data_IF_035172821309
#
_entry.id   IF_035172821309
#
_cell.length_a   1.000
_cell.length_b   1.000
_cell.length_c   1.000
_cell.angle_alpha   90.00
_cell.angle_beta   90.00
_cell.angle_gamma   90.00
#
_symmetry.space_group_name_H-M   'P 1'
#
loop_
_entity.id
_entity.type
_entity.pdbx_description
1 polymer ?
#
# COMPACT_ATOMS: atom_id res chain seq x y z
N UNK A 1 -9.09 19.13 -25.91
CA UNK A 1 -9.62 19.10 -24.60
C UNK A 1 -9.04 18.29 -23.90
N UNK A 2 -8.71 16.62 -24.31
CA UNK A 2 -7.91 15.73 -23.64
C UNK A 2 -6.42 15.52 -23.70
N UNK A 3 -5.95 16.52 -24.04
CA UNK A 3 -4.16 16.74 -24.28
C UNK A 3 -4.09 17.42 -22.94
N UNK A 4 -4.37 18.21 -22.37
CA UNK A 4 -4.31 19.03 -21.05
C UNK A 4 -5.15 18.37 -19.65
N UNK A 5 -5.32 17.05 -20.15
CA UNK A 5 -6.36 16.59 -18.79
C UNK A 5 -5.74 15.54 -18.37
N UNK A 6 -5.38 16.17 -16.64
CA UNK A 6 -4.91 14.39 -16.04
C UNK A 6 -5.75 13.29 -15.88
N UNK A 7 -5.76 12.61 -16.57
CA UNK A 7 -6.57 11.22 -15.84
C UNK A 7 -5.78 10.12 -14.95
N UNK A 8 -6.28 9.94 -13.70
CA UNK A 8 -6.20 8.66 -13.10
C UNK A 8 -6.68 7.61 -12.85
N UNK A 9 -6.67 6.78 -13.04
CA UNK A 9 -7.40 5.18 -12.99
C UNK A 9 -6.80 4.58 -11.90
N UNK A 10 -7.47 4.12 -10.62
CA UNK A 10 -7.31 3.12 -9.71
C UNK A 10 -8.37 2.35 -9.04
N UNK A 11 -7.74 1.37 -7.56
CA UNK A 11 -8.85 0.95 -6.89
C UNK A 11 -8.51 1.51 -5.43
N UNK A 12 -9.48 1.49 -4.84
CA UNK A 12 -9.23 2.05 -3.33
C UNK A 12 -8.80 0.86 -2.42
N UNK A 13 -8.62 -0.83 -3.05
CA UNK A 13 -7.90 -1.42 -2.52
C UNK A 13 -8.10 -2.83 -3.04
N UNK A 14 -6.94 -3.76 -2.78
CA UNK A 14 -6.75 -5.27 -3.75
C UNK A 14 -8.13 -5.69 -3.79
N UNK A 15 -8.60 -6.48 -4.84
CA UNK A 15 -9.53 -7.76 -5.13
C UNK A 15 -9.87 -8.54 -4.06
N UNK A 16 -11.36 -8.67 -4.19
CA UNK A 16 -11.81 -9.81 -2.78
C UNK A 16 -11.34 -11.44 -3.98
N UNK A 17 -10.90 -12.44 -2.81
CA UNK A 17 -10.87 -13.87 -3.49
C UNK A 17 -12.22 -14.70 -2.86
N UNK A 18 -12.75 -15.82 -3.57
CA UNK A 18 -13.58 -16.51 -2.84
C UNK A 18 -12.91 -16.84 -1.38
N UNK A 19 -14.12 -17.42 -0.61
CA UNK A 19 -13.84 -17.88 0.73
C UNK A 19 -12.69 -19.19 0.80
N UNK A 20 -11.98 -19.25 1.59
CA UNK A 20 -11.13 -20.69 1.22
C UNK A 20 -12.03 -21.48 1.68
N UNK A 21 -11.46 -22.87 0.70
CA UNK A 21 -12.12 -24.38 0.83
C UNK A 21 -12.96 -24.43 2.22
N UNK A 22 -12.12 -24.20 3.47
CA UNK A 22 -12.04 -24.35 4.89
C UNK A 22 -13.32 -23.26 5.37
N UNK A 23 -13.83 -22.60 5.00
CA UNK A 23 -14.51 -21.70 5.24
C UNK A 23 -16.42 -21.77 5.06
N UNK A 24 -16.38 -21.48 6.98
CA UNK A 24 -18.15 -21.52 6.48
C UNK A 24 -18.86 -20.48 5.54
N UNK A 25 -18.42 -19.50 5.40
CA UNK A 25 -18.51 -18.10 4.48
C UNK A 25 -19.05 -18.36 3.37
N UNK A 26 -20.45 -18.20 3.31
CA UNK A 26 -21.32 -18.06 1.54
C UNK A 26 -20.50 -17.33 1.16
N UNK A 27 -20.14 -17.86 -0.07
CA UNK A 27 -19.57 -17.22 -1.65
C UNK A 27 -20.86 -16.33 -2.08
N UNK A 28 -20.51 -15.29 -1.86
CA UNK A 28 -21.59 -13.72 -2.72
C UNK A 28 -21.27 -13.74 -3.89
N UNK A 29 -19.97 -14.14 -4.76
CA UNK A 29 -19.60 -13.87 -5.56
C UNK A 29 -19.20 -15.33 -6.52
N UNK A 30 -20.16 -15.94 -7.18
CA UNK A 30 -19.59 -17.05 -7.99
C UNK A 30 -18.96 -16.98 -9.06
N UNK A 31 -19.15 -15.57 -10.06
CA UNK A 31 -18.20 -15.28 -11.19
C UNK A 31 -16.70 -15.13 -10.61
N UNK A 32 -16.29 -14.72 -9.34
CA UNK A 32 -14.92 -14.35 -9.38
C UNK A 32 -14.57 -15.84 -8.82
N UNK A 33 -15.37 -16.69 -8.25
CA UNK A 33 -14.70 -17.71 -8.54
C UNK A 33 -14.77 -18.61 -9.64
N UNK A 34 -15.50 -18.47 -10.57
CA UNK A 34 -15.37 -18.96 -11.72
C UNK A 34 -13.98 -18.33 -12.31
N UNK A 35 -13.94 -17.60 -12.23
CA UNK A 35 -12.61 -16.46 -13.03
C UNK A 35 -11.36 -17.31 -12.66
N UNK A 36 -11.35 -17.31 -11.00
CA UNK A 36 -9.81 -17.77 -11.01
C UNK A 36 -10.08 -19.27 -10.84
N UNK A 37 -10.88 -20.57 -11.04
CA UNK A 37 -10.95 -21.53 -11.59
C UNK A 37 -10.35 -21.58 -12.73
N UNK A 38 -10.54 -20.47 -13.70
CA UNK A 38 -10.46 -20.37 -15.31
C UNK A 38 -8.84 -19.60 -15.53
N UNK A 39 -8.21 -19.72 -14.39
CA UNK A 39 -6.72 -18.73 -13.83
C UNK A 39 -6.47 -17.56 -13.91
N UNK A 40 -7.57 -16.83 -13.52
CA UNK A 40 -7.92 -15.75 -12.79
C UNK A 40 -6.13 -15.40 -11.58
N UNK A 41 -5.43 -14.57 -11.83
CA UNK A 41 -4.57 -14.08 -10.58
C UNK A 41 -5.46 -12.43 -10.22
N UNK A 42 -6.28 -12.31 -9.40
CA UNK A 42 -6.94 -11.19 -9.22
C UNK A 42 -6.21 -10.24 -8.59
N UNK A 43 -5.32 -10.78 -7.70
CA UNK A 43 -4.12 -9.54 -6.95
C UNK A 43 -2.20 -10.16 -7.38
N UNK A 44 -2.81 -10.58 -8.91
CA UNK A 44 -0.99 -11.06 -9.67
C UNK A 44 -0.63 -12.25 -8.62
N UNK A 45 0.61 -12.19 -8.38
CA UNK A 45 1.47 -13.13 -7.45
C UNK A 45 1.26 -12.34 -6.57
N UNK A 46 1.07 -11.33 -5.65
CA UNK A 46 0.84 -10.78 -4.32
C UNK A 46 -0.20 -11.28 -3.12
N UNK A 47 0.69 -11.84 -2.27
CA UNK A 47 -0.03 -12.54 -1.21
C UNK A 47 -1.65 -11.16 -0.64
N UNK A 48 -2.83 -12.34 -0.10
CA UNK A 48 -3.25 -11.18 0.30
C UNK A 48 -4.40 -10.81 -0.31
N UNK A 49 -5.33 -10.13 0.02
CA UNK A 49 -7.08 -9.29 -0.66
C UNK A 49 -7.15 -8.54 0.08
N UNK A 50 -8.46 -7.91 -0.37
CA UNK A 50 -9.46 -6.83 0.34
C UNK A 50 -9.42 -7.52 1.76
N UNK A 51 -8.80 -6.26 2.98
CA UNK A 51 -9.05 -6.30 4.36
C UNK A 51 -7.66 -7.03 4.42
N UNK A 52 -6.96 -7.77 3.80
CA UNK A 52 -5.57 -8.17 4.57
C UNK A 52 -4.24 -7.72 4.84
N UNK A 53 -3.23 -7.59 5.73
CA UNK A 53 -2.75 -6.81 5.62
C UNK A 53 -1.15 -6.76 4.56
N UNK A 54 -1.12 -8.01 3.67
CA UNK A 54 -0.47 -8.49 2.63
C UNK A 54 -0.41 -7.78 1.39
N UNK A 55 0.41 -7.73 0.60
CA UNK A 55 0.69 -6.33 -0.63
C UNK A 55 -1.11 -6.79 -1.96
N UNK A 56 -1.38 -7.72 -1.45
CA UNK A 56 -2.35 -8.26 -2.31
C UNK A 56 -3.76 -7.69 -1.71
N UNK A 57 -3.18 -7.11 -0.67
CA UNK A 57 -4.67 -6.16 -0.07
C UNK A 57 -4.50 -4.38 -0.36
N UNK A 58 -3.08 -3.84 -0.94
CA UNK A 58 -3.51 -2.68 -0.96
C UNK A 58 -2.75 -2.03 -2.20
N UNK A 59 -2.04 -3.38 -3.07
CA UNK A 59 -1.02 -3.24 -4.55
C UNK A 59 -2.34 -3.23 -5.57
N UNK A 60 -2.79 -2.15 -5.91
CA UNK A 60 -3.73 -1.50 -6.86
C UNK A 60 -3.09 -0.92 -8.30
N UNK A 61 -3.88 -1.59 -9.40
CA UNK A 61 -3.52 -0.92 -10.24
C UNK A 61 -3.24 0.68 -10.34
N UNK A 62 -2.26 1.40 -10.87
CA UNK A 62 -2.61 3.10 -11.19
C UNK A 62 -1.38 3.51 -12.36
N UNK A 63 -3.19 3.67 -13.03
CA UNK A 63 -2.64 4.53 -14.24
C UNK A 63 -2.78 5.96 -14.47
N UNK A 64 -2.10 6.65 -15.15
CA UNK A 64 -1.93 8.31 -15.60
C UNK A 64 -2.15 8.14 -17.02
N UNK A 65 -2.77 9.17 -17.35
CA UNK A 65 -2.72 9.33 -18.82
C UNK A 65 -2.94 11.12 -18.50
N UNK A 66 -1.74 11.76 -19.24
CA UNK A 66 -1.79 13.23 -19.78
C UNK A 66 -0.98 13.72 -20.28
N UNK A 67 -1.35 13.17 -21.98
CA UNK A 67 -0.49 13.31 -22.99
C UNK A 67 0.80 14.82 -23.30
N UNK A 68 0.07 16.24 -22.95
CA UNK A 68 0.86 16.69 -22.64
C UNK A 68 2.26 16.49 -21.48
N UNK A 69 2.15 15.99 -20.64
CA UNK A 69 2.97 16.16 -19.66
C UNK A 69 3.38 14.43 -18.96
N UNK A 70 2.66 12.96 -19.11
CA UNK A 70 3.37 12.00 -19.22
C UNK A 70 3.33 11.33 -20.87
N UNK A 71 4.89 10.72 -20.91
CA UNK A 71 5.24 9.97 -21.92
C UNK A 71 4.00 8.60 -21.99
N UNK A 72 3.61 8.60 -23.33
CA UNK A 72 3.07 7.12 -23.24
C UNK A 72 3.70 5.98 -22.98
N UNK A 73 2.93 5.22 -22.59
CA UNK A 73 3.79 4.25 -22.73
C UNK A 73 4.76 3.53 -21.42
N UNK A 74 5.10 4.65 -20.65
CA UNK A 74 6.18 4.78 -19.68
C UNK A 74 5.75 3.64 -18.60
N UNK A 75 7.04 3.25 -17.28
CA UNK A 75 6.12 3.07 -16.48
C UNK A 75 7.16 3.63 -15.17
N UNK A 76 6.55 3.57 -14.36
CA UNK A 76 7.46 4.46 -13.23
C UNK A 76 7.58 3.14 -11.81
N UNK A 77 8.32 2.62 -11.18
CA UNK A 77 8.64 1.75 -10.25
C UNK A 77 8.57 2.42 -8.84
N UNK A 78 8.46 3.36 -8.45
CA UNK A 78 8.64 4.47 -7.76
C UNK A 78 7.41 4.09 -6.73
N UNK A 79 7.53 4.36 -5.37
CA UNK A 79 6.80 3.89 -4.73
C UNK A 79 5.04 5.31 -4.49
N UNK A 80 4.30 5.33 -4.70
CA UNK A 80 2.73 5.80 -5.04
C UNK A 80 2.05 5.60 -3.82
N UNK A 81 1.07 6.05 -3.32
CA UNK A 81 0.02 6.19 -2.53
C UNK A 81 -1.06 6.57 -2.78
N UNK A 82 -2.23 6.43 -2.83
CA UNK A 82 -3.34 6.86 -3.31
C UNK A 82 -3.72 8.43 -2.53
N UNK A 83 -3.23 8.21 -1.14
CA UNK A 83 -3.21 9.34 0.08
C UNK A 83 -2.26 10.80 -1.11
N UNK A 84 -1.10 10.18 -2.04
CA UNK A 84 -0.46 11.49 -2.23
C UNK A 84 -1.10 11.96 -3.52
N UNK A 85 -2.56 11.83 -4.16
CA UNK A 85 -3.09 12.79 -5.41
C UNK A 85 -3.29 14.06 -4.58
N UNK A 86 -3.74 14.42 -3.13
CA UNK A 86 -3.69 15.66 -2.69
C UNK A 86 -2.52 16.30 -2.89
N UNK A 87 -1.28 16.31 -2.12
CA UNK A 87 -0.24 16.98 -2.54
C UNK A 87 0.21 17.11 -4.19
N UNK A 88 -0.29 16.05 -5.17
CA UNK A 88 0.14 16.23 -6.37
C UNK A 88 -0.87 17.12 -7.16
N UNK A 89 -2.11 17.47 -6.56
CA UNK A 89 -3.36 18.09 -6.94
C UNK A 89 -2.77 19.47 -6.66
N UNK A 90 -2.51 19.71 -5.93
CA UNK A 90 -2.21 20.70 -5.10
C UNK A 90 -0.81 21.53 -5.44
N UNK A 91 0.28 20.63 -5.61
CA UNK A 91 1.56 21.18 -6.23
C UNK A 91 1.14 21.16 -8.06
N UNK A 92 -0.07 20.46 -8.65
CA UNK A 92 -0.31 20.62 -10.00
C UNK A 92 -1.05 22.15 -10.11
N UNK A 93 -1.23 22.37 -9.47
CA UNK A 93 -2.46 24.16 -9.41
C UNK A 93 -1.64 25.61 -8.86
N UNK A 94 -0.13 25.30 -8.06
CA UNK A 94 0.39 25.99 -7.69
C UNK A 94 0.06 26.70 -6.14
N UNK A 95 -0.63 25.43 -5.57
CA UNK A 95 -1.27 25.75 -4.23
C UNK A 95 -0.33 25.58 -3.16
N UNK A 96 -0.05 26.07 -2.56
CA UNK A 96 0.55 25.67 -1.14
C UNK A 96 -0.27 24.85 -0.14
N UNK A 97 0.49 23.97 0.33
CA UNK A 97 0.20 22.99 1.17
C UNK A 97 -0.36 23.38 2.71
N UNK A 98 -1.05 23.19 3.23
CA UNK A 98 -1.10 23.59 4.94
C UNK A 98 0.20 23.11 5.73
N UNK A 99 0.60 23.31 6.59
CA UNK A 99 1.10 22.67 7.90
C UNK A 99 0.23 20.87 8.03
N UNK A 100 1.44 20.18 8.23
CA UNK A 100 1.24 18.56 8.45
C UNK A 100 0.09 18.31 9.38
N UNK A 101 0.15 19.09 10.32
CA UNK A 101 -0.89 19.34 11.63
C UNK A 101 -2.45 19.30 10.98
N UNK A 102 -2.56 20.55 9.88
CA UNK A 102 -3.66 21.14 9.53
C UNK A 102 -4.46 20.29 8.12
N UNK A 103 -3.81 19.82 7.43
CA UNK A 103 -4.16 19.02 6.60
C UNK A 103 -3.08 18.08 5.77
N UNK A 104 -3.64 16.86 4.89
CA UNK A 104 -2.44 16.68 4.11
C UNK A 104 -1.55 16.12 4.65
N UNK A 105 -1.46 15.52 6.26
CA UNK A 105 -0.38 14.71 6.71
C UNK A 105 0.25 13.70 6.32
N UNK A 106 -0.63 12.58 5.44
CA UNK A 106 0.35 11.68 4.46
C UNK A 106 0.36 11.74 3.34
N UNK A 107 0.41 13.10 2.71
CA UNK A 107 0.59 12.99 1.12
C UNK A 107 1.44 13.82 0.71
N UNK A 108 2.54 12.84 0.00
CA UNK A 108 3.62 13.46 -0.71
C UNK A 108 3.33 13.77 -2.64
N UNK A 109 3.74 14.51 -2.73
CA UNK A 109 3.81 14.92 -4.35
C UNK A 109 4.32 13.61 -5.32
N UNK A 110 3.55 13.17 -6.17
CA UNK A 110 4.34 11.93 -7.10
C UNK A 110 4.37 12.97 -8.35
N UNK A 111 3.97 14.84 -8.60
CA UNK A 111 4.45 15.30 -9.83
C UNK A 111 5.27 15.10 -10.46
N UNK A 112 6.80 15.18 -10.02
CA UNK A 112 7.93 15.12 -10.48
C UNK A 112 8.18 13.44 -11.76
N UNK A 113 7.44 12.40 -11.07
CA UNK A 113 7.76 11.75 -11.57
C UNK A 113 6.35 11.45 -13.13
N UNK A 114 5.55 12.21 -13.12
CA UNK A 114 4.71 12.26 -14.11
C UNK A 114 5.49 12.48 -15.42
N UNK A 115 6.42 13.64 -15.07
CA UNK A 115 7.68 14.10 -16.91
C UNK A 115 8.49 13.29 -16.58
N UNK A 116 8.99 12.67 -15.13
CA UNK A 116 10.42 11.69 -15.16
C UNK A 116 10.08 10.62 -14.15
N UNK A 117 9.49 9.74 -14.72
CA UNK A 117 9.34 8.38 -14.01
C UNK A 117 10.36 7.72 -13.67
N UNK A 118 11.74 8.11 -13.73
CA UNK A 118 12.71 7.42 -13.42
C UNK A 118 14.03 8.51 -12.09
N UNK A 119 12.55 9.81 -11.39
CA UNK A 119 13.60 10.62 -11.06
C UNK A 119 13.28 9.88 -9.53
N UNK A 120 14.17 10.34 -8.50
CA UNK A 120 14.18 10.08 -6.97
C UNK A 120 13.06 9.75 -6.64
N UNK A 121 12.88 8.94 -5.90
CA UNK A 121 11.78 8.52 -5.00
C UNK A 121 11.21 9.54 -4.30
N UNK A 122 9.81 10.41 -4.02
CA UNK A 122 9.57 11.53 -3.40
C UNK A 122 9.63 11.32 -2.52
N UNK A 123 8.57 10.21 -1.75
CA UNK A 123 8.17 9.06 -0.78
C UNK A 123 9.31 8.93 0.00
N UNK A 124 9.59 8.64 1.05
CA UNK A 124 10.72 8.03 1.57
C UNK A 124 9.39 6.43 2.58
N UNK A 125 8.67 6.40 2.74
CA UNK A 125 7.88 5.41 3.36
C UNK A 125 6.32 5.75 2.89
N UNK A 126 5.68 4.74 3.60
CA UNK A 126 4.26 4.61 3.54
C UNK A 126 3.63 3.55 4.44
N UNK A 127 2.87 3.69 5.21
CA UNK A 127 1.94 3.63 6.20
C UNK A 127 0.86 2.68 5.45
N UNK A 128 -0.03 1.29 5.99
CA UNK A 128 -0.80 0.34 5.73
C UNK A 128 -1.34 0.20 6.79
N UNK A 129 -2.41 -0.07 7.09
CA UNK A 129 -3.24 -1.06 8.14
C UNK A 129 -4.27 -1.90 7.61
N UNK A 130 -4.63 -3.14 7.82
CA UNK A 130 -5.43 -3.99 7.81
C UNK A 130 -7.12 -3.64 8.24
N UNK A 131 -8.24 -4.05 7.98
CA UNK A 131 -9.24 -4.28 8.65
C UNK A 131 -9.45 -4.58 10.33
N UNK A 132 -8.58 -4.83 10.68
CA UNK A 132 -8.16 -5.64 12.11
C UNK A 132 -7.34 -4.19 13.08
N UNK A 133 -6.55 -3.10 12.24
CA UNK A 133 -6.39 -2.32 12.82
C UNK A 133 -4.67 -2.64 12.91
N UNK A 134 -4.43 -3.78 11.90
CA UNK A 134 -2.87 -4.36 12.49
C UNK A 134 -1.72 -3.40 11.24
N UNK A 135 -1.03 -2.14 11.81
CA UNK A 135 -0.28 -1.61 11.05
C UNK A 135 1.14 -1.98 10.20
N UNK A 136 1.25 -1.92 9.34
CA UNK A 136 2.52 -2.09 8.28
C UNK A 136 3.31 -0.21 8.20
N UNK A 137 4.43 -0.92 7.84
CA UNK A 137 5.55 0.47 7.28
C UNK A 137 6.10 -0.20 6.05
N UNK A 138 6.45 0.29 4.88
CA UNK A 138 6.99 0.24 3.27
C UNK A 138 8.13 1.28 3.45
N UNK A 139 9.37 0.49 3.52
CA UNK A 139 10.47 2.03 2.80
C UNK A 139 11.26 1.20 2.04
N UNK A 140 11.40 1.71 0.95
CA UNK A 140 12.31 0.81 -0.43
C UNK A 140 11.22 -0.36 -0.67
N UNK A 141 12.32 -1.83 -0.77
CA UNK A 141 11.94 -2.85 -0.93
C UNK A 141 11.16 -3.39 0.79
N UNK A 142 11.53 -3.06 1.83
CA UNK A 142 11.35 -3.33 2.91
C UNK A 142 9.96 -3.15 3.61
N UNK A 143 9.36 -4.52 4.11
CA UNK A 143 7.57 -4.17 4.72
C UNK A 143 7.86 -4.78 6.01
N UNK A 144 7.76 -3.92 6.70
CA UNK A 144 7.38 -4.94 8.57
C UNK A 144 5.67 -4.65 8.66
N UNK A 145 5.44 -5.89 9.02
CA UNK A 145 4.23 -5.67 9.77
C UNK A 145 4.27 -5.78 11.23
N UNK A 146 3.18 -5.00 12.14
CA UNK A 146 3.74 -4.62 13.36
C UNK A 146 3.18 -6.02 14.17
N UNK A 147 2.06 -7.02 13.78
CA UNK A 147 1.44 -8.18 13.91
C UNK A 147 0.27 -7.28 15.45
N UNK A 148 -0.07 -6.22 15.60
CA UNK A 148 -0.90 -5.41 16.77
C UNK A 148 -2.21 -5.39 16.38
N UNK A 149 -3.36 -5.57 15.89
CA UNK A 149 -4.58 -5.18 16.22
C UNK A 149 -5.34 -4.29 16.87
N UNK A 150 -5.74 -3.56 16.76
CA UNK A 150 -6.93 -2.66 17.49
C UNK A 150 -8.19 -2.89 17.64
N UNK A 151 -8.58 -2.34 19.19
CA UNK A 151 -9.66 -3.08 19.70
C UNK A 151 -9.69 -4.54 20.28
N UNK A 152 -10.84 -4.59 20.46
CA UNK A 152 -10.99 -6.40 21.49
C UNK A 152 -11.08 -7.26 20.46
N UNK A 153 -10.22 -7.91 20.52
CA UNK A 153 -10.07 -9.49 19.16
C UNK A 153 -10.61 -10.53 20.56
N UNK A 154 -11.09 -11.47 19.91
CA UNK A 154 -11.25 -12.60 20.99
C UNK A 154 -9.74 -13.84 20.71
N UNK A 155 -9.66 -14.64 21.94
CA UNK A 155 -8.18 -15.20 22.03
C UNK A 155 -7.88 -15.95 21.01
N UNK A 156 -8.98 -16.59 20.72
CA UNK A 156 -9.19 -17.72 19.57
C UNK A 156 -8.58 -17.29 17.78
N UNK A 157 -8.85 -15.90 17.93
CA UNK A 157 -8.09 -14.77 17.16
C UNK A 157 -6.63 -14.67 17.00
N UNK A 158 -6.38 -14.73 17.92
CA UNK A 158 -5.43 -14.00 18.53
C UNK A 158 -3.98 -14.98 18.33
N UNK A 159 -4.29 -16.11 18.70
CA UNK A 159 -3.55 -17.15 18.67
C UNK A 159 -3.48 -17.50 17.15
N UNK A 160 -4.72 -18.15 16.32
CA UNK A 160 -4.21 -18.24 15.02
C UNK A 160 -4.18 -17.32 14.11
N UNK A 161 -4.49 -16.46 14.01
CA UNK A 161 -4.50 -15.19 12.83
C UNK A 161 -2.80 -15.20 13.04
N UNK A 162 -2.09 -15.31 11.58
CA UNK A 162 -0.60 -14.96 11.45
C UNK A 162 -0.22 -13.71 11.15
N UNK A 163 -1.67 -12.33 10.94
CA UNK A 163 -1.38 -11.09 10.93
C UNK A 163 -1.45 -10.50 11.98
N UNK A 164 -1.00 -11.55 13.15
CA UNK A 164 -1.27 -11.01 14.31
C UNK A 164 -0.12 -11.58 15.05
N UNK A 165 1.23 -11.68 13.76
CA UNK A 165 2.38 -12.00 14.64
C UNK A 165 3.41 -10.42 13.92
N UNK A 166 4.82 -9.93 14.05
CA UNK A 166 5.48 -9.46 13.52
C UNK A 166 5.75 -10.31 12.48
N UNK A 167 5.92 -9.55 11.18
CA UNK A 167 6.66 -9.56 9.99
C UNK A 167 7.50 -8.74 9.07
N UNK A 168 8.85 -9.56 8.52
CA UNK A 168 9.50 -8.75 7.35
C UNK A 168 9.52 -9.34 6.31
N UNK A 169 8.93 -8.54 5.23
CA UNK A 169 9.34 -9.25 3.87
C UNK A 169 10.45 -8.32 2.87
N UNK A 170 10.84 -8.44 2.14
CA UNK A 170 11.73 -7.90 0.90
C UNK A 170 11.02 -7.97 -0.42
N UNK A 171 10.08 -6.72 -0.98
CA UNK A 171 9.32 -6.86 -1.81
C UNK A 171 9.73 -7.04 -3.45
N UNK A 172 11.04 -6.48 -3.04
CA UNK A 172 11.86 -6.76 -4.61
C UNK A 172 12.07 -8.19 -4.80
N UNK A 173 11.74 -9.25 -4.58
CA UNK A 173 12.36 -10.38 -5.00
C UNK A 173 11.54 -11.53 -4.25
N UNK A 174 9.96 -11.04 -2.88
CA UNK A 174 9.39 -12.08 -2.62
C UNK A 174 8.03 -11.37 -2.55
N UNK A 175 7.35 -11.30 -4.34
CA UNK A 175 6.15 -11.20 -3.71
C UNK A 175 4.77 -11.55 -3.51
N UNK A 176 5.08 -12.90 -3.06
CA UNK A 176 4.46 -13.65 -2.50
C UNK A 176 4.87 -13.57 -0.85
N UNK A 177 4.97 -12.25 -0.31
CA UNK A 177 5.66 -12.41 1.06
C UNK A 177 5.49 -13.61 2.37
N UNK A 178 6.60 -14.61 1.10
CA UNK A 178 7.01 -15.94 1.62
C UNK A 178 8.00 -16.27 2.45
N UNK A 179 9.02 -15.48 2.88
CA UNK A 179 9.91 -15.76 3.71
C UNK A 179 9.93 -14.57 4.54
N UNK A 180 9.25 -15.02 5.76
CA UNK A 180 9.64 -13.96 6.74
C UNK A 180 10.98 -14.07 7.26
N UNK A 181 11.17 -12.63 6.95
CA UNK A 181 12.91 -12.36 7.60
C UNK A 181 12.49 -11.76 8.57
N UNK A 182 12.19 -11.89 9.64
CA UNK A 182 11.72 -11.05 11.23
C UNK A 182 12.80 -11.30 12.08
N UNK A 183 12.93 -12.72 11.94
CA UNK A 183 14.29 -13.15 12.87
C UNK A 183 15.91 -13.27 12.03
N UNK A 184 16.10 -13.34 11.01
CA UNK A 184 17.09 -12.68 9.89
C UNK A 184 17.82 -11.30 10.14
N UNK A 185 16.82 -10.09 10.36
CA UNK A 185 16.98 -9.25 9.95
C UNK A 185 16.98 -8.35 11.02
N UNK A 186 17.15 -8.73 11.82
CA UNK A 186 16.84 -7.96 13.15
C UNK A 186 17.22 -5.88 13.21
N UNK A 187 17.90 -5.79 12.44
CA UNK A 187 18.44 -4.31 12.17
C UNK A 187 17.54 -3.59 11.67
N UNK A 188 16.76 -4.04 10.20
CA UNK A 188 15.56 -4.04 9.53
C UNK A 188 14.30 -3.73 10.35
N UNK A 189 14.58 -4.61 11.35
CA UNK A 189 12.88 -4.64 12.05
C UNK A 189 12.80 -3.70 12.99
N UNK A 190 14.25 -3.34 13.57
CA UNK A 190 14.27 -1.98 14.68
C UNK A 190 14.28 -0.61 13.88
N UNK A 191 15.01 -0.51 12.82
CA UNK A 191 14.66 0.62 11.78
C UNK A 191 13.29 1.51 11.76
N UNK A 192 12.49 0.08 10.91
CA UNK A 192 11.14 -0.33 10.24
C UNK A 192 10.38 0.15 11.47
N UNK A 193 10.30 -0.81 13.04
CA UNK A 193 9.66 -0.51 13.95
C UNK A 193 9.68 0.79 14.76
N UNK A 194 10.87 1.53 14.81
CA UNK A 194 11.46 2.56 15.38
C UNK A 194 10.35 3.89 14.30
N UNK A 195 10.60 3.72 12.79
CA UNK A 195 9.84 4.71 12.08
C UNK A 195 8.58 4.73 11.88
N UNK A 196 7.94 3.17 12.25
CA UNK A 196 5.93 3.20 12.60
C UNK A 196 5.42 3.86 13.56
N UNK A 197 6.93 3.83 14.59
CA UNK A 197 6.31 4.51 15.92
C UNK A 197 6.63 6.25 16.08
N UNK A 198 7.46 6.63 15.23
CA UNK A 198 8.14 8.18 14.64
C UNK A 198 6.94 9.07 14.54
N UNK A 199 6.15 7.91 13.15
CA UNK A 199 5.09 8.49 12.44
C UNK A 199 3.68 8.49 13.18
N UNK A 200 3.44 7.28 14.29
CA UNK A 200 2.56 7.56 15.40
C UNK A 200 2.58 8.61 16.36
N UNK A 201 3.87 8.71 16.38
CA UNK A 201 3.68 10.06 18.04
C UNK A 201 3.63 11.54 16.93
N UNK A 202 3.92 11.44 15.73
CA UNK A 202 4.16 12.95 15.58
C UNK A 202 2.07 12.85 14.79
N UNK A 203 1.61 12.23 14.35
CA UNK A 203 0.44 11.69 14.01
C UNK A 203 -0.13 12.41 12.42
N UNK A 204 1.36 12.25 11.54
CA UNK A 204 1.65 12.49 10.52
C UNK A 204 2.66 11.69 9.97
N UNK A 205 2.84 11.69 8.41
CA UNK A 205 4.32 10.90 7.97
C UNK A 205 4.84 11.73 7.07
N UNK A 206 4.28 12.64 6.57
CA UNK A 206 4.82 14.02 5.48
C UNK A 206 5.56 14.68 6.65
N UNK A 207 6.58 14.79 5.93
CA UNK A 207 7.77 15.81 6.43
C UNK A 207 7.22 17.23 6.59
N UNK A 208 7.19 18.45 7.20
CA UNK A 208 7.25 19.44 7.29
C UNK A 208 7.99 20.43 6.15
N UNK A 209 7.55 21.40 5.28
CA UNK A 209 8.45 21.90 3.84
C UNK A 209 9.66 22.47 4.88
#
# INVERSE_FOLDING_TARGET
>A
ELENTLFLFTSDNGGVLPPPPQSKRKDRNPSIKQAVEAGLKINGDWRGRKHRIWEGGFRVPFLVRWPERVQAGSVCERTVGLVDTYATLAGLLGVALPEPEAAAQDSVSFLPLLAKPDASQPRDSIILHNARGVFAVRQGPWKYIEGKPHGKVRPAELKHNPEFRPQLYHLGNDPAEADNLIAKRPEVVERLGALLNQHRQAGFSRSAP
#
